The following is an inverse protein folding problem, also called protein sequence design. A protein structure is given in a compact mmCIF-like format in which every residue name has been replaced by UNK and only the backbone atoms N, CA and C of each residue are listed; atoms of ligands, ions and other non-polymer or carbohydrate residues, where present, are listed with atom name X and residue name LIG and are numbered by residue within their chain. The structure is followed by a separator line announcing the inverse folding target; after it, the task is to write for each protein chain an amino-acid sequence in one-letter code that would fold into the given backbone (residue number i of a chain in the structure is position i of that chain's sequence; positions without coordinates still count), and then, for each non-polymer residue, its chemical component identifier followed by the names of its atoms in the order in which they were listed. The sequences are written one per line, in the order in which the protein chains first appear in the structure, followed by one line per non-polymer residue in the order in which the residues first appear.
data_IF_386061133032
#
_entry.id   IF_386061133032
#
_cell.length_a   1.000
_cell.length_b   1.000
_cell.length_c   1.000
_cell.angle_alpha   90.00
_cell.angle_beta   90.00
_cell.angle_gamma   90.00
#
_symmetry.space_group_name_H-M   'P 1'
#
loop_
_entity.id
_entity.type
_entity.pdbx_description
1 polymer ?
#
# COMPACT_ATOMS: atom_id res chain seq x y z
N UNK A 1 2.46 -13.65 6.37
CA UNK A 1 2.51 -12.95 7.15
C UNK A 1 1.60 -13.09 8.63
N UNK A 2 1.76 -13.56 9.79
CA UNK A 2 1.51 -13.45 10.52
C UNK A 2 0.70 -11.68 11.43
N UNK A 3 0.02 -11.94 11.81
CA UNK A 3 -0.38 -10.12 12.04
C UNK A 3 0.68 -9.74 13.38
N UNK A 4 1.56 -10.66 14.19
CA UNK A 4 2.46 -10.08 15.51
C UNK A 4 3.79 -10.00 14.51
N UNK A 5 4.29 -10.90 13.29
CA UNK A 5 5.19 -10.24 12.49
C UNK A 5 4.95 -9.02 11.80
N UNK A 6 3.75 -8.88 11.05
CA UNK A 6 3.76 -7.15 10.34
C UNK A 6 3.62 -6.43 11.42
N UNK A 7 3.16 -6.07 12.33
CA UNK A 7 3.07 -5.45 13.82
C UNK A 7 4.94 -5.31 14.16
N UNK A 8 5.92 -6.07 14.56
CA UNK A 8 7.02 -6.12 14.82
C UNK A 8 7.89 -5.52 13.92
N UNK A 9 7.61 -5.81 12.25
CA UNK A 9 8.34 -5.36 11.28
C UNK A 9 8.01 -4.12 11.18
N UNK A 10 6.92 -3.53 11.32
CA UNK A 10 6.41 -2.11 11.02
C UNK A 10 6.81 -1.11 11.90
N UNK A 11 6.51 -1.93 13.27
CA UNK A 11 7.61 -1.43 14.21
C UNK A 11 9.07 -0.64 14.28
N UNK A 12 9.71 -1.77 13.47
CA UNK A 12 11.28 -1.33 13.73
C UNK A 12 11.19 -0.26 12.32
N UNK A 13 10.33 -0.33 11.31
CA UNK A 13 10.53 0.43 10.62
C UNK A 13 10.46 1.64 10.60
N UNK A 14 9.19 1.83 11.54
CA UNK A 14 8.90 3.48 12.14
C UNK A 14 9.94 3.58 12.82
N UNK A 15 10.59 2.80 14.28
CA UNK A 15 11.81 3.23 15.07
C UNK A 15 12.77 4.01 14.04
N UNK A 16 13.31 2.87 13.12
CA UNK A 16 14.24 3.10 12.00
C UNK A 16 14.14 4.78 11.25
N UNK A 17 13.08 4.43 10.60
CA UNK A 17 13.09 6.03 9.94
C UNK A 17 12.52 7.11 11.14
N UNK A 18 12.26 7.52 12.15
CA UNK A 18 12.65 8.23 13.50
C UNK A 18 13.88 8.47 13.47
N UNK A 19 15.09 7.59 13.67
CA UNK A 19 16.44 7.46 13.77
C UNK A 19 16.65 8.57 13.33
N UNK A 20 16.39 8.44 11.89
CA UNK A 20 17.01 9.13 10.36
C UNK A 20 16.43 10.25 10.09
N UNK A 21 15.21 10.78 11.31
CA UNK A 21 14.82 12.29 10.92
C UNK A 21 13.72 12.02 9.85
N UNK A 22 12.95 11.10 9.23
CA UNK A 22 12.02 11.02 8.78
C UNK A 22 11.00 11.49 8.83
N UNK A 23 10.26 12.99 8.15
CA UNK A 23 9.32 13.85 8.67
C UNK A 23 7.84 12.94 8.19
N UNK A 24 7.86 12.23 7.39
CA UNK A 24 6.67 11.67 6.40
C UNK A 24 6.92 10.35 5.80
N UNK A 25 5.83 9.59 6.57
CA UNK A 25 6.18 8.37 5.71
C UNK A 25 4.54 8.49 4.77
N UNK A 26 4.95 7.99 3.24
CA UNK A 26 3.63 7.52 2.59
C UNK A 26 4.20 6.47 2.56
N UNK A 27 2.51 5.14 2.70
CA UNK A 27 2.52 4.25 2.37
C UNK A 27 1.48 3.73 1.35
N UNK A 28 1.47 2.86 0.30
CA UNK A 28 1.17 3.11 -1.52
C UNK A 28 -0.06 1.64 -1.07
N UNK A 29 -0.88 1.98 -1.77
CA UNK A 29 -1.84 -0.08 -1.65
C UNK A 29 -2.62 0.34 -2.41
N UNK A 30 -4.03 -0.79 -2.93
CA UNK A 30 -5.16 -0.70 -3.44
C UNK A 30 -6.40 -0.74 -2.66
N UNK A 31 -7.31 0.03 -3.09
CA UNK A 31 -8.55 -0.07 -2.96
C UNK A 31 -9.48 -0.73 -3.59
N UNK A 32 -9.83 -1.50 -2.73
CA UNK A 32 -10.70 -3.03 -3.92
C UNK A 32 -12.50 -1.97 -4.05
N UNK A 33 -12.38 -2.38 -5.52
CA UNK A 33 -13.82 -2.46 -5.70
C UNK A 33 -14.51 -3.34 -7.03
N UNK A 34 -15.74 -3.25 -7.05
CA UNK A 34 -16.51 -4.29 -8.09
C UNK A 34 -16.17 -3.87 -9.59
N UNK A 35 -15.94 -4.82 -10.37
CA UNK A 35 -15.14 -4.62 -11.87
C UNK A 35 -15.95 -4.22 -12.42
N UNK A 36 -17.54 -3.63 -12.30
CA UNK A 36 -17.87 -2.29 -12.92
C UNK A 36 -17.91 -1.36 -12.96
N UNK A 37 -16.84 -0.49 -11.77
CA UNK A 37 -17.08 0.46 -11.51
C UNK A 37 -15.34 0.84 -12.37
N UNK A 38 -14.79 0.25 -12.21
CA UNK A 38 -13.71 0.39 -13.29
C UNK A 38 -13.42 0.89 -14.44
N UNK A 39 -14.98 0.61 -15.04
CA UNK A 39 -14.56 0.37 -16.75
C UNK A 39 -15.42 2.39 -17.05
N UNK A 40 -15.04 3.14 -16.65
CA UNK A 40 -15.31 4.50 -16.64
C UNK A 40 -15.13 5.70 -15.56
N UNK A 41 -13.78 6.44 -16.58
CA UNK A 41 -13.25 7.66 -16.19
C UNK A 41 -12.03 6.79 -14.84
N UNK A 42 -10.52 7.85 -15.09
CA UNK A 42 -9.34 7.62 -14.23
C UNK A 42 -9.38 7.41 -13.01
N UNK A 43 -9.07 6.49 -12.73
CA UNK A 43 -9.01 5.69 -11.46
C UNK A 43 -8.57 6.26 -10.16
N UNK A 44 -9.32 6.41 -9.31
CA UNK A 44 -9.75 7.62 -8.03
C UNK A 44 -8.68 6.90 -7.07
N UNK A 45 -8.03 8.07 -6.76
CA UNK A 45 -7.23 7.33 -5.32
C UNK A 45 -7.86 7.86 -4.29
N UNK A 46 -8.12 7.25 -3.10
CA UNK A 46 -8.12 7.16 -1.99
C UNK A 46 -7.07 7.57 -0.88
N UNK A 47 -7.54 8.65 0.01
CA UNK A 47 -6.15 9.18 0.86
C UNK A 47 -6.94 8.83 2.21
N UNK A 48 -6.09 8.84 2.89
CA UNK A 48 -6.47 8.59 4.53
C UNK A 48 -5.05 9.54 4.92
N UNK A 49 -4.95 9.69 5.88
CA UNK A 49 -3.97 10.88 6.87
C UNK A 49 -3.91 10.57 8.55
N UNK A 50 -2.55 10.60 9.39
CA UNK A 50 -2.85 10.57 10.57
C UNK A 50 -3.47 11.17 11.20
N UNK A 51 -3.18 12.61 10.47
CA UNK A 51 -3.73 13.89 11.23
C UNK A 51 -4.88 14.12 10.53
N UNK A 52 -5.92 14.97 10.48
CA UNK A 52 -7.02 15.13 9.86
C UNK A 52 -6.47 16.92 9.32
N UNK A 53 -5.71 17.57 10.20
CA UNK A 53 -5.54 19.12 9.88
C UNK A 53 -4.69 19.29 8.96
N UNK A 54 -3.82 18.28 8.73
CA UNK A 54 -2.76 18.40 8.46
C UNK A 54 -2.03 18.18 6.53
N UNK A 55 -1.26 19.31 6.25
CA UNK A 55 -1.40 20.03 5.09
C UNK A 55 -0.70 19.10 4.35
N UNK A 56 -0.42 18.02 3.97
CA UNK A 56 0.15 16.82 3.29
C UNK A 56 -1.65 15.96 2.82
N UNK A 57 -2.94 16.82 3.99
CA UNK A 57 -3.55 15.66 3.67
C UNK A 57 -4.78 16.95 2.59
N UNK A 58 -4.18 18.36 2.69
CA UNK A 58 -5.05 19.30 1.72
C UNK A 58 -3.92 19.07 0.33
N UNK A 59 -2.87 19.04 0.61
CA UNK A 59 -2.21 18.55 -1.14
C UNK A 59 -2.35 17.40 -1.44
N UNK A 60 -2.34 16.28 -1.17
CA UNK A 60 -3.21 15.13 -1.54
C UNK A 60 -4.51 15.36 -2.36
N UNK A 61 -5.21 16.00 -1.66
CA UNK A 61 -7.18 16.19 -1.57
C UNK A 61 -7.16 17.07 -2.84
N UNK A 62 -6.01 17.64 -3.02
CA UNK A 62 -5.91 19.22 -4.48
C UNK A 62 -5.83 18.47 -5.53
N UNK A 63 -5.50 16.79 -5.47
CA UNK A 63 -5.48 15.82 -6.98
C UNK A 63 -6.90 16.02 -7.34
N UNK A 64 -6.62 15.90 -8.77
CA UNK A 64 -8.36 15.82 -9.32
C UNK A 64 -8.46 14.73 -9.23
N UNK A 65 -8.17 13.39 -9.32
CA UNK A 65 -8.64 12.28 -8.71
C UNK A 65 -8.30 11.59 -7.41
N UNK A 66 -8.04 12.56 -6.78
CA UNK A 66 -7.97 11.96 -4.88
C UNK A 66 -9.19 12.42 -4.34
N UNK A 67 -9.43 11.76 -3.49
CA UNK A 67 -10.67 11.74 -2.62
C UNK A 67 -10.27 11.35 -1.38
N UNK A 68 -11.01 11.69 -0.06
CA UNK A 68 -10.27 11.28 1.40
C UNK A 68 -11.38 9.71 1.73
N UNK A 69 -11.00 8.61 2.06
CA UNK A 69 -10.55 7.34 2.87
C UNK A 69 -12.06 7.70 3.63
N UNK A 70 -13.20 7.40 3.39
CA UNK A 70 -14.36 8.07 4.49
C UNK A 70 -15.11 6.29 5.29
N UNK A 71 -14.88 5.50 4.21
CA UNK A 71 -15.08 4.10 5.26
C UNK A 71 -14.26 3.50 4.55
N UNK A 72 -13.98 2.17 4.76
CA UNK A 72 -13.09 0.54 4.86
C UNK A 72 -12.39 0.49 5.92
N UNK A 73 -11.25 -0.81 5.42
CA UNK A 73 -10.30 -0.64 6.51
C UNK A 73 -8.82 -0.98 5.87
N UNK A 74 -7.84 -0.11 6.44
CA UNK A 74 -6.35 0.03 5.68
C UNK A 74 -5.84 -1.27 6.50
N UNK A 75 -5.66 -2.81 5.93
CA UNK A 75 -5.00 -4.00 6.72
C UNK A 75 -3.36 -4.07 6.16
N UNK A 76 -2.80 -4.40 6.88
CA UNK A 76 -1.80 -4.89 6.66
C UNK A 76 0.14 -3.27 7.29
N UNK A 77 0.45 -3.81 6.66
CA UNK A 77 1.83 -2.88 6.88
C UNK A 77 1.35 -1.62 6.74
N UNK A 78 0.66 -1.39 5.20
CA UNK A 78 0.46 0.07 4.55
C UNK A 78 -0.34 0.78 5.68
N UNK A 79 -1.29 0.35 6.71
CA UNK A 79 -2.26 0.96 7.64
C UNK A 79 -1.08 0.99 9.22
N UNK A 80 -0.37 0.09 9.17
CA UNK A 80 0.23 -0.40 10.54
C UNK A 80 1.43 0.63 10.59
N UNK A 81 2.16 0.95 9.72
CA UNK A 81 3.47 1.53 9.56
C UNK A 81 3.23 2.90 10.08
N UNK A 82 2.33 4.03 9.26
CA UNK A 82 2.17 5.27 9.51
C UNK A 82 1.67 4.96 10.51
N UNK A 83 0.27 4.83 11.16
CA UNK A 83 -0.14 4.42 12.49
C UNK A 83 0.86 4.22 13.97
N UNK A 84 1.58 3.40 13.30
CA UNK A 84 2.60 3.36 14.98
C UNK A 84 3.93 4.17 14.78
N UNK A 85 4.10 5.12 13.25
CA UNK A 85 5.14 6.03 13.10
C UNK A 85 4.65 7.37 13.89
N UNK A 86 3.50 7.62 13.64
CA UNK A 86 2.57 8.65 14.45
C UNK A 86 2.59 8.66 15.89
N UNK A 87 2.11 7.53 16.06
CA UNK A 87 1.70 7.40 17.76
C UNK A 87 3.23 7.28 18.86
N UNK A 88 4.12 6.68 18.45
CA UNK A 88 5.49 6.39 18.98
C UNK A 88 6.33 7.65 18.84
N UNK A 89 6.47 7.88 17.63
CA UNK A 89 7.78 8.69 16.96
C UNK A 89 7.04 10.19 16.79
N UNK A 90 5.71 10.32 16.35
CA UNK A 90 5.40 11.61 15.84
C UNK A 90 5.30 11.61 14.47
N UNK A 91 5.92 11.01 14.10
CA UNK A 91 6.08 11.00 12.49
C UNK A 91 4.73 10.99 11.59
N UNK A 92 4.82 12.10 10.66
CA UNK A 92 3.08 12.07 9.97
C UNK A 92 3.17 10.80 8.84
N UNK A 93 2.29 10.32 8.96
CA UNK A 93 1.51 9.58 7.62
C UNK A 93 0.47 9.93 6.68
N UNK A 94 0.76 9.64 5.38
CA UNK A 94 -0.42 9.44 4.46
C UNK A 94 0.04 8.26 3.62
N UNK A 95 -1.17 7.77 3.11
CA UNK A 95 -1.45 6.83 2.99
C UNK A 95 -2.44 6.87 1.32
N UNK A 96 -1.81 6.39 0.02
CA UNK A 96 -2.95 6.43 -1.16
C UNK A 96 -2.69 5.16 -1.58
N UNK A 97 -4.44 5.10 -1.88
CA UNK A 97 -5.14 3.96 -2.66
C UNK A 97 -5.60 4.14 -3.63
N UNK A 98 -4.77 3.31 -4.86
CA UNK A 98 -5.75 3.26 -5.86
C UNK A 98 -6.58 2.29 -5.84
N UNK A 99 -8.04 2.86 -6.97
CA UNK A 99 -8.94 1.73 -7.37
C UNK A 99 -8.33 0.29 -7.93
N UNK A 100 -8.32 -0.47 -7.67
CA UNK A 100 -8.49 -2.00 -8.25
C UNK A 100 -9.43 -2.93 -8.24
N UNK A 101 -9.86 -3.38 -9.29
CA UNK A 101 -10.96 -4.38 -9.54
C UNK A 101 -10.90 -5.33 -8.55
N UNK A 102 -12.00 -5.90 -7.62
CA UNK A 102 -11.86 -7.42 -6.96
C UNK A 102 -11.61 -8.79 -7.80
N UNK A 103 -11.72 -8.80 -9.11
CA UNK A 103 -11.38 -9.90 -10.10
C UNK A 103 -10.10 -9.68 -10.08
N UNK A 104 -9.00 -8.90 -10.72
CA UNK A 104 -7.78 -8.51 -10.58
C UNK A 104 -7.43 -8.94 -9.45
N UNK A 105 -7.81 -8.82 -8.61
CA UNK A 105 -7.23 -8.60 -6.63
C UNK A 105 -7.13 -10.23 -5.97
N UNK A 106 -8.92 -10.58 -6.72
CA UNK A 106 -8.95 -12.47 -6.17
C UNK A 106 -7.94 -12.90 -6.90
N UNK A 107 -7.43 -13.29 -8.51
CA UNK A 107 -6.68 -13.49 -9.01
C UNK A 107 -5.40 -13.62 -8.48
N UNK A 108 -4.57 -12.31 -7.92
CA UNK A 108 -3.61 -12.10 -7.55
C UNK A 108 -2.71 -11.62 -8.65
N UNK A 109 -3.20 -11.00 -9.93
CA UNK A 109 -3.36 -10.36 -11.12
C UNK A 109 -2.79 -8.95 -10.61
N UNK A 110 -1.80 -8.56 -11.39
CA UNK A 110 -1.11 -6.94 -11.28
C UNK A 110 -2.78 -5.94 -12.16
N UNK A 111 -2.55 -4.93 -11.58
CA UNK A 111 -3.14 -4.05 -12.45
C UNK A 111 -2.37 -2.31 -12.37
N UNK A 112 -1.99 -3.08 -13.67
CA UNK A 112 -1.44 -1.87 -14.54
C UNK A 112 -1.18 -0.47 -14.69
N UNK A 113 -2.96 -0.12 -14.62
CA UNK A 113 -3.09 1.24 -14.56
C UNK A 113 -4.00 1.76 -12.95
N UNK A 114 -3.94 0.85 -11.92
CA UNK A 114 -3.74 1.34 -10.73
C UNK A 114 -2.34 1.68 -10.61
N UNK A 115 -1.15 0.82 -10.58
CA UNK A 115 -0.22 0.94 -10.36
C UNK A 115 0.41 2.36 -11.20
N UNK A 116 0.19 2.43 -12.55
CA UNK A 116 0.59 4.20 -12.93
C UNK A 116 -0.32 5.05 -12.45
N UNK A 117 -1.16 5.05 -11.86
CA UNK A 117 -2.11 6.04 -11.20
C UNK A 117 -1.49 6.33 -9.84
N UNK A 118 -0.89 5.10 -9.11
CA UNK A 118 -0.16 5.16 -7.49
C UNK A 118 1.15 5.98 -8.00
N UNK A 119 1.95 5.72 -9.05
CA UNK A 119 2.95 6.58 -9.49
C UNK A 119 2.60 7.62 -9.23
N UNK A 120 1.98 8.29 -10.49
CA UNK A 120 1.45 9.66 -11.39
C UNK A 120 1.14 10.13 -9.87
N UNK A 121 0.35 9.78 -9.23
CA UNK A 121 -0.28 10.15 -7.84
C UNK A 121 1.26 10.95 -6.91
N UNK A 122 2.00 10.05 -6.80
CA UNK A 122 3.07 10.18 -5.33
C UNK A 122 4.04 10.99 -6.46
N UNK A 123 4.63 10.82 -7.77
CA UNK A 123 5.28 11.83 -7.96
C UNK A 123 4.83 12.98 -8.35
N UNK A 124 3.51 13.44 -8.47
CA UNK A 124 2.59 14.87 -8.30
C UNK A 124 3.05 15.20 -7.18
N UNK A 125 3.06 14.38 -5.95
CA UNK A 125 2.79 15.09 -4.49
C UNK A 125 4.29 15.09 -3.74
N UNK A 126 5.09 14.43 -4.35
CA UNK A 126 6.25 14.76 -3.78
C UNK A 126 7.25 15.41 -4.79
N UNK A 127 6.48 16.15 -6.05
CA UNK A 127 7.42 16.20 -7.01
C UNK A 127 8.67 15.68 -7.64
N UNK A 128 8.71 14.66 -7.32
CA UNK A 128 10.01 13.75 -8.15
C UNK A 128 10.06 13.78 -9.43
N UNK A 129 10.89 13.76 -9.88
CA UNK A 129 11.38 13.34 -11.17
C UNK A 129 11.62 12.06 -11.64
N UNK A 130 9.85 11.25 -11.68
CA UNK A 130 10.00 10.30 -12.35
C UNK A 130 9.21 10.19 -13.62
N UNK A 131 10.09 10.10 -15.02
CA UNK A 131 10.09 9.41 -15.95
C UNK A 131 8.99 8.08 -15.86
N UNK A 132 7.75 8.78 -16.19
CA UNK A 132 7.07 7.40 -16.14
C UNK A 132 6.87 6.17 -17.62
N UNK A 133 8.02 6.84 -18.12
CA UNK A 133 8.17 5.78 -19.45
C UNK A 133 8.42 3.84 -19.16
N UNK A 134 8.76 3.54 -18.33
CA UNK A 134 9.05 2.93 -17.97
C UNK A 134 8.50 1.18 -17.48
N UNK A 135 7.07 2.04 -17.13
CA UNK A 135 6.21 0.75 -16.42
C UNK A 135 5.66 0.18 -17.76
N UNK A 136 5.61 0.33 -18.63
CA UNK A 136 4.83 -0.76 -19.76
C UNK A 136 5.67 -1.69 -20.44
N UNK A 137 6.86 -1.79 -19.82
CA UNK A 137 7.99 -3.10 -20.09
C UNK A 137 8.27 -3.93 -19.47
N UNK A 138 7.52 -3.85 -18.31
CA UNK A 138 7.28 -5.42 -17.24
C UNK A 138 6.19 -6.24 -17.53
N UNK A 139 5.66 -6.36 -18.47
CA UNK A 139 4.46 -7.62 -18.74
C UNK A 139 5.11 -8.90 -17.86
N UNK A 140 4.62 -9.66 -16.77
CA UNK A 140 5.59 -10.77 -16.13
C UNK A 140 5.31 -11.87 -17.14
N UNK A 141 6.96 -12.27 -17.25
CA UNK A 141 7.35 -13.10 -17.96
C UNK A 141 6.28 -14.55 -18.24
N UNK A 142 6.31 -14.96 -19.00
CA UNK A 142 4.85 -16.35 -19.62
C UNK A 142 5.56 -17.38 -18.98
N UNK A 143 6.01 -17.54 -17.38
CA UNK A 143 6.97 -18.89 -17.15
C UNK A 143 5.89 -19.29 -15.96
N UNK A 144 5.04 -18.21 -15.30
CA UNK A 144 4.53 -18.65 -13.84
C UNK A 144 2.75 -19.22 -13.77
N UNK A 145 2.45 -19.78 -15.04
CA UNK A 145 1.28 -20.24 -15.14
C UNK A 145 1.60 -22.14 -14.95
N UNK A 146 2.50 -22.37 -14.77
CA UNK A 146 2.29 -24.26 -14.97
C UNK A 146 3.28 -24.62 -13.43
N UNK A 147 3.74 -23.63 -12.27
CA UNK A 147 4.52 -24.28 -10.93
C UNK A 147 3.21 -24.09 -9.94
N UNK A 148 2.58 -25.27 -10.03
CA UNK A 148 1.79 -26.08 -8.42
C UNK A 148 2.75 -25.33 -7.62
N UNK A 149 1.81 -24.92 -6.52
CA UNK A 149 3.10 -24.57 -5.24
C UNK A 149 3.14 -25.49 -4.99
N UNK A 150 4.98 -25.37 -4.16
CA UNK A 150 5.36 -26.57 -3.26
C UNK A 150 4.14 -26.94 -2.29
N UNK A 151 3.96 -27.91 -2.05
CA UNK A 151 2.79 -28.11 -0.78
C UNK A 151 4.55 -28.14 0.49
N UNK A 152 3.98 -27.17 0.90
CA UNK A 152 4.95 -27.08 2.43
C UNK A 152 3.84 -28.03 3.62
N UNK A 153 4.58 -29.12 3.61
CA UNK A 153 4.32 -29.64 4.94
C UNK A 153 5.37 -29.30 6.22
N UNK A 154 4.67 -28.73 6.97
CA UNK A 154 5.06 -28.13 8.09
C UNK A 154 5.30 -29.04 9.15
N UNK A 155 6.52 -29.23 9.78
CA UNK A 155 6.79 -30.55 10.53
C UNK A 155 6.36 -29.84 12.05
N UNK A 156 5.03 -30.55 12.85
CA UNK A 156 4.56 -29.80 13.63
C UNK A 156 5.52 -29.89 15.17
N UNK A 157 6.88 -30.16 15.18
CA UNK A 157 7.70 -30.30 16.57
C UNK A 157 8.23 -28.76 16.37
N UNK A 158 8.35 -27.62 15.18
CA UNK A 158 9.03 -26.47 15.93
C UNK A 158 7.99 -25.76 16.84
N UNK A 159 6.98 -25.90 16.46
CA UNK A 159 5.30 -25.26 16.71
C UNK A 159 5.08 -25.35 18.50
N UNK A 160 5.50 -26.03 19.29
CA UNK A 160 5.72 -26.44 20.59
C UNK A 160 6.83 -26.01 21.23
N UNK A 161 7.89 -25.01 20.65
CA UNK A 161 8.76 -24.49 21.39
C UNK A 161 8.40 -22.99 21.47
N UNK A 162 7.29 -22.37 21.00
CA UNK A 162 6.95 -20.85 21.71
C UNK A 162 5.19 -20.87 21.89
N UNK A 163 4.73 -21.86 22.60
CA UNK A 163 3.92 -21.86 23.31
C UNK A 163 4.23 -22.14 24.75
N UNK A 164 4.18 -21.01 25.77
CA UNK A 164 4.34 -21.37 27.23
C UNK A 164 2.36 -21.26 27.54
#
# INVERSE_FOLDING_TARGET
MTSRGIYTISHHIAQFMSKNGVKLIVTLGAYIVESSATKNSSNKVYIATTHKENEHLKKLLNLPNAKPMTEGEILGANGIVPTLAKQEFGIEGAIILSETSAQLASMGNSDPQAVKTLVETLTKYLNLPLDGSNGDNQKPSKNQADEKPPKREYQEEELKSYIC
#
